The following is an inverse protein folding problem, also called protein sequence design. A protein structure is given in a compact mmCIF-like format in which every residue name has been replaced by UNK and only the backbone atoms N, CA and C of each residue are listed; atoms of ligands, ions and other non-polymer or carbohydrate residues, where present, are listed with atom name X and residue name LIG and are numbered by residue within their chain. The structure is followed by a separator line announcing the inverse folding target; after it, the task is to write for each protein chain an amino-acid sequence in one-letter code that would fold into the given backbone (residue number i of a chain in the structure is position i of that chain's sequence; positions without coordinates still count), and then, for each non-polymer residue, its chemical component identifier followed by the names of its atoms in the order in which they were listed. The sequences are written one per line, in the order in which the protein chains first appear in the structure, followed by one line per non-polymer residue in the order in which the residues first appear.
data_IF_532084991378
#
_entry.id   IF_532084991378
#
_cell.length_a   1.000
_cell.length_b   1.000
_cell.length_c   1.000
_cell.angle_alpha   90.00
_cell.angle_beta   90.00
_cell.angle_gamma   90.00
#
_symmetry.space_group_name_H-M   'P 1'
#
loop_
_entity.id
_entity.type
_entity.pdbx_description
1 polymer ?
#
# COMPACT_ATOMS: atom_id res chain seq x y z
N UNK A 1 9.14 6.07 8.67
CA UNK A 1 9.20 5.70 7.59
C UNK A 1 9.61 4.44 7.54
N UNK A 2 9.14 3.09 7.81
CA UNK A 2 9.51 1.79 8.14
C UNK A 2 9.24 0.99 6.64
N UNK A 3 10.20 -0.22 6.46
CA UNK A 3 9.82 -1.53 5.43
C UNK A 3 9.34 -2.37 6.10
N UNK A 4 9.58 -2.61 7.69
CA UNK A 4 9.00 -3.63 8.32
C UNK A 4 7.47 -4.07 8.13
N UNK A 5 7.35 -5.57 8.34
CA UNK A 5 5.39 -5.91 8.09
C UNK A 5 5.07 -5.11 9.33
N UNK A 6 5.58 -5.91 9.96
CA UNK A 6 5.20 -5.66 11.67
C UNK A 6 4.11 -4.61 12.19
N UNK A 7 5.23 -3.44 11.57
CA UNK A 7 4.22 -2.11 11.51
C UNK A 7 3.86 -1.81 10.68
N UNK A 8 3.39 -2.33 9.10
CA UNK A 8 2.82 -2.05 8.66
C UNK A 8 1.74 -2.71 8.06
N UNK A 9 1.92 -4.03 7.10
CA UNK A 9 0.95 -4.87 6.59
C UNK A 9 0.18 -5.67 7.48
N UNK A 10 1.00 -6.26 8.99
CA UNK A 10 0.25 -6.61 10.01
C UNK A 10 -0.30 -6.02 10.38
N UNK A 11 -0.29 -4.20 11.22
CA UNK A 11 -0.89 -3.08 11.28
C UNK A 11 -2.79 -3.44 10.85
N UNK A 12 -2.35 -3.11 8.89
CA UNK A 12 -3.70 -2.86 8.72
C UNK A 12 -4.28 -4.44 8.48
N UNK A 13 -3.96 -5.60 8.86
CA UNK A 13 -4.18 -7.09 8.27
C UNK A 13 -5.14 -6.84 10.51
N UNK A 14 -4.62 -6.83 11.26
CA UNK A 14 -4.97 -6.30 12.56
C UNK A 14 -6.06 -5.38 12.59
N UNK A 15 -6.21 -4.15 11.67
CA UNK A 15 -7.44 -3.62 12.02
C UNK A 15 -8.17 -4.08 11.39
N UNK A 16 -8.10 -4.32 10.12
CA UNK A 16 -9.12 -5.17 9.05
C UNK A 16 -9.84 -6.00 9.76
N UNK A 17 -9.27 -7.04 10.47
CA UNK A 17 -9.79 -7.85 11.34
C UNK A 17 -11.20 -7.52 12.73
N UNK A 18 -10.23 -6.35 13.04
CA UNK A 18 -10.90 -5.30 14.28
C UNK A 18 -12.23 -5.00 13.31
N UNK A 19 -12.81 -4.55 12.12
CA UNK A 19 -13.18 -3.54 11.48
C UNK A 19 -13.46 -4.26 9.90
N UNK A 20 -14.61 -4.91 10.11
CA UNK A 20 -15.00 -5.85 8.67
C UNK A 20 -15.57 -4.46 7.65
N UNK A 21 -15.81 -3.55 8.16
CA UNK A 21 -16.35 -2.65 7.00
C UNK A 21 -15.19 -1.56 6.36
N UNK A 22 -13.94 -2.50 6.45
CA UNK A 22 -12.79 -1.14 5.64
C UNK A 22 -12.34 -2.52 4.98
N UNK A 23 -12.25 -1.81 3.29
CA UNK A 23 -11.47 -2.62 2.86
C UNK A 23 -10.15 -1.94 1.95
N UNK A 24 -9.42 -2.50 1.62
CA UNK A 24 -7.95 -1.34 0.90
C UNK A 24 -8.85 -0.78 -0.21
N UNK A 25 -8.19 0.24 -0.64
CA UNK A 25 -8.20 0.73 -2.12
C UNK A 25 -7.88 0.19 -3.37
N UNK A 26 -7.81 0.37 -4.78
CA UNK A 26 -6.61 -0.55 -5.70
C UNK A 26 -5.59 0.79 -5.50
N UNK A 27 -4.53 0.06 -5.12
CA UNK A 27 -3.42 1.21 -5.42
C UNK A 27 -3.11 1.16 -6.53
N UNK A 28 -2.91 0.00 -7.02
CA UNK A 28 -2.45 -0.40 -8.73
C UNK A 28 -2.93 0.79 -9.82
N UNK A 29 -4.30 0.58 -9.68
CA UNK A 29 -5.16 1.52 -10.28
C UNK A 29 -4.64 3.38 -9.89
N UNK A 30 -4.67 3.20 -8.84
CA UNK A 30 -4.96 4.93 -8.17
C UNK A 30 -3.06 5.55 -8.49
N UNK A 31 -1.66 4.46 -8.67
CA UNK A 31 -0.61 4.46 -8.57
C UNK A 31 -0.29 4.90 -10.59
N UNK A 32 -0.97 4.53 -11.45
CA UNK A 32 -0.83 4.21 -13.13
C UNK A 32 -1.72 5.28 -13.14
N UNK A 33 -2.91 5.76 -12.81
CA UNK A 33 -3.63 7.22 -12.74
C UNK A 33 -2.47 8.50 -12.63
N UNK A 34 -1.88 8.39 -11.13
CA UNK A 34 -0.83 9.39 -10.91
C UNK A 34 0.68 9.89 -11.20
N UNK A 35 1.22 8.39 -11.38
CA UNK A 35 2.69 8.38 -12.19
C UNK A 35 2.75 7.35 -13.38
N UNK A 36 1.50 7.97 -14.57
CA UNK A 36 1.56 7.44 -16.17
C UNK A 36 3.18 7.23 -16.19
N UNK A 37 3.37 5.96 -16.98
CA UNK A 37 4.69 5.80 -17.05
C UNK A 37 5.54 4.62 -16.21
N UNK A 38 5.31 5.04 -15.04
CA UNK A 38 6.06 4.65 -14.29
C UNK A 38 5.40 2.84 -13.32
N UNK A 39 4.97 1.99 -14.01
CA UNK A 39 4.18 1.09 -13.25
C UNK A 39 5.39 -0.03 -12.61
N UNK A 40 6.89 0.01 -12.77
CA UNK A 40 7.34 -1.07 -12.03
C UNK A 40 8.22 0.00 -10.70
N UNK A 41 8.15 1.56 -10.79
CA UNK A 41 8.50 2.08 -9.53
C UNK A 41 7.74 1.65 -8.43
N UNK A 42 6.80 0.90 -7.99
CA UNK A 42 6.40 0.78 -6.80
C UNK A 42 6.01 -0.28 -6.82
N UNK A 43 5.71 -1.17 -5.25
CA UNK A 43 5.65 -2.57 -5.35
C UNK A 43 4.01 -2.57 -4.69
N UNK A 44 3.05 -3.08 -5.52
CA UNK A 44 1.59 -3.28 -5.01
C UNK A 44 1.95 -4.77 -4.25
N UNK A 45 1.42 -4.78 -2.86
CA UNK A 45 1.07 -5.77 -2.27
C UNK A 45 0.01 -6.81 -2.46
N UNK A 46 0.06 -8.25 -2.25
CA UNK A 46 -0.97 -9.11 -2.71
C UNK A 46 -2.19 -8.73 -1.39
N UNK A 47 -1.91 -8.12 -0.59
CA UNK A 47 -2.82 -7.37 0.61
C UNK A 47 -3.42 -6.28 0.11
N UNK A 48 -3.22 -5.79 -1.14
CA UNK A 48 -3.54 -4.16 -1.44
C UNK A 48 -3.13 -2.89 -0.82
N UNK A 49 -1.77 -3.72 -0.57
CA UNK A 49 -0.72 -2.21 -0.08
C UNK A 49 0.22 -1.96 -1.33
N UNK A 50 0.72 -0.66 -0.90
CA UNK A 50 1.58 -0.07 -1.62
C UNK A 50 2.88 0.03 -1.07
N UNK A 51 4.40 -0.25 -1.42
CA UNK A 51 5.61 0.10 -0.73
C UNK A 51 6.25 1.07 -2.23
N UNK A 52 7.10 1.58 -1.33
CA UNK A 52 8.20 2.19 -2.13
C UNK A 52 9.40 1.67 -1.74
N UNK A 53 10.64 2.06 -2.49
CA UNK A 53 11.74 1.64 -1.98
C UNK A 53 13.23 2.57 -2.99
N UNK A 54 14.17 2.72 -2.35
CA UNK A 54 15.09 3.40 -3.55
C UNK A 54 15.31 2.76 -4.50
N UNK A 55 15.61 1.49 -4.71
CA UNK A 55 15.79 0.58 -5.25
C UNK A 55 14.97 1.20 -6.96
N UNK A 56 13.66 1.39 -6.72
CA UNK A 56 12.43 0.75 -7.65
C UNK A 56 12.21 2.32 -7.82
N UNK A 57 11.66 3.45 -7.16
CA UNK A 57 11.32 5.25 -7.05
C UNK A 57 12.28 5.74 -6.92
N UNK A 58 13.57 5.40 -6.66
CA UNK A 58 14.68 6.48 -6.10
C UNK A 58 14.27 7.31 -4.92
N UNK A 59 13.32 6.91 -4.13
CA UNK A 59 12.81 7.46 -2.49
C UNK A 59 13.28 6.78 -1.66
N UNK A 60 13.48 7.43 -0.41
CA UNK A 60 13.29 6.66 0.84
C UNK A 60 12.15 4.90 0.88
N UNK A 61 12.62 3.88 1.48
CA UNK A 61 11.53 3.21 1.77
C UNK A 61 10.34 3.42 2.79
N UNK A 62 9.06 2.99 1.88
CA UNK A 62 7.93 3.76 2.21
C UNK A 62 6.77 2.86 2.44
N UNK A 63 5.61 2.86 3.14
CA UNK A 63 5.04 1.85 3.13
C UNK A 63 3.45 2.74 3.49
N UNK A 64 2.69 2.17 2.76
CA UNK A 64 0.89 2.63 2.61
C UNK A 64 0.05 1.62 2.21
N UNK A 65 -1.28 1.99 2.86
CA UNK A 65 -2.08 1.40 2.92
C UNK A 65 -3.48 2.48 2.79
N UNK A 66 -4.19 2.71 1.87
CA UNK A 66 -5.45 3.50 2.12
C UNK A 66 -6.55 2.60 2.19
N UNK A 67 -7.58 2.78 3.25
CA UNK A 67 -8.62 1.94 3.44
C UNK A 67 -9.68 2.79 3.13
N UNK A 68 -10.86 2.28 2.34
CA UNK A 68 -12.55 2.82 2.21
C UNK A 68 -13.26 1.88 3.37
N UNK A 69 -14.15 2.69 4.06
CA UNK A 69 -15.07 2.03 4.24
C UNK A 69 -16.25 1.67 3.44
N UNK A 70 -16.54 0.59 3.55
CA UNK A 70 -17.40 -0.50 2.65
C UNK A 70 -19.10 -0.19 3.54
N UNK A 71 -19.87 1.10 3.37
CA UNK A 71 -20.96 0.99 3.79
C UNK A 71 -21.76 -0.92 4.10
#
# INVERSE_FOLDING_TARGET
CSVFDEVNGEQIAAFRDRNSGFVPVDHRQLWDSRFPGHPAAARIGAKGDISLSPALSGTDGFYFCALRRSA
#
